data_IF_471583490998
#
_entry.id   IF_471583490998
#
_cell.length_a   1.000
_cell.length_b   1.000
_cell.length_c   1.000
_cell.angle_alpha   90.00
_cell.angle_beta   90.00
_cell.angle_gamma   90.00
#
_symmetry.space_group_name_H-M   'P 1'
#
loop_
_entity.id
_entity.type
_entity.pdbx_description
1 polymer ?
#
# COMPACT_ATOMS: atom_id res chain seq x y z
N UNK A 1 39.75 -33.70 56.61
CA UNK A 1 40.07 -32.78 55.53
C UNK A 1 39.53 -33.76 53.66
N UNK A 2 38.92 -32.71 53.32
CA UNK A 2 38.45 -33.29 52.27
C UNK A 2 37.13 -33.41 52.38
N UNK A 3 35.36 -33.12 51.74
CA UNK A 3 35.41 -32.62 50.58
C UNK A 3 34.18 -31.57 50.45
N UNK A 4 33.84 -30.35 49.99
CA UNK A 4 32.87 -29.89 49.66
C UNK A 4 32.66 -30.35 47.87
N UNK A 5 31.30 -30.38 47.65
CA UNK A 5 30.74 -29.98 46.03
C UNK A 5 29.45 -29.94 46.20
N UNK A 6 28.67 -28.82 46.09
CA UNK A 6 27.24 -28.61 45.72
C UNK A 6 27.35 -28.61 44.03
N UNK A 7 25.88 -28.67 44.22
CA UNK A 7 25.47 -28.82 42.71
C UNK A 7 24.87 -27.79 42.24
N UNK A 8 25.03 -27.31 41.59
CA UNK A 8 24.43 -25.76 40.71
C UNK A 8 23.81 -26.19 39.58
N UNK A 9 22.52 -26.77 39.42
CA UNK A 9 21.85 -26.79 38.03
C UNK A 9 21.02 -25.88 37.60
N UNK A 10 22.27 -25.27 36.69
CA UNK A 10 21.98 -24.17 35.60
C UNK A 10 20.68 -24.44 34.23
N UNK A 11 19.61 -24.26 34.81
CA UNK A 11 18.33 -24.31 33.95
C UNK A 11 18.63 -23.53 32.57
N UNK A 12 18.92 -24.06 30.86
CA UNK A 12 18.96 -23.97 30.33
C UNK A 12 17.54 -23.49 29.61
N UNK A 13 17.13 -22.02 29.05
CA UNK A 13 15.73 -21.98 28.76
C UNK A 13 15.98 -21.60 27.30
N UNK A 14 15.37 -22.79 26.77
CA UNK A 14 15.79 -22.74 24.84
C UNK A 14 14.58 -21.86 24.78
N UNK A 15 15.13 -20.47 24.13
CA UNK A 15 14.50 -19.74 23.36
C UNK A 15 13.97 -20.06 22.09
N UNK A 16 13.48 -20.80 21.43
CA UNK A 16 12.65 -20.95 20.36
C UNK A 16 12.67 -19.82 19.48
N UNK A 17 13.78 -19.41 18.67
CA UNK A 17 13.20 -18.49 17.57
C UNK A 17 12.77 -18.82 16.19
N UNK A 18 11.23 -18.49 16.29
CA UNK A 18 10.27 -18.30 15.36
C UNK A 18 10.75 -17.17 14.33
N UNK A 19 11.53 -17.97 13.12
CA UNK A 19 12.04 -17.65 12.22
C UNK A 19 10.95 -17.65 11.09
N UNK A 20 10.22 -16.39 10.73
CA UNK A 20 9.29 -15.84 9.77
C UNK A 20 10.10 -16.05 8.12
N UNK A 21 9.56 -16.89 7.54
CA UNK A 21 10.42 -17.12 6.07
C UNK A 21 9.11 -15.59 5.58
N UNK A 22 10.02 -15.57 4.96
CA UNK A 22 9.46 -14.67 3.89
C UNK A 22 8.87 -15.36 2.83
N UNK A 23 7.77 -15.11 2.80
CA UNK A 23 7.15 -15.74 0.92
C UNK A 23 8.07 -15.75 -0.03
N UNK A 24 8.19 -17.05 -0.41
CA UNK A 24 8.96 -17.15 -1.70
C UNK A 24 8.73 -16.73 -3.14
N UNK A 25 7.13 -16.74 -3.55
CA UNK A 25 6.51 -16.06 -4.53
C UNK A 25 5.21 -15.50 -4.00
N UNK A 26 5.25 -14.27 -4.88
CA UNK A 26 4.06 -13.32 -4.78
C UNK A 26 3.97 -12.80 -5.82
N UNK A 27 2.78 -12.57 -6.17
CA UNK A 27 1.44 -12.21 -7.52
C UNK A 27 1.24 -10.69 -7.07
N UNK A 28 1.56 -9.31 -8.26
CA UNK A 28 0.97 -8.22 -7.77
C UNK A 28 0.34 -7.86 -8.99
N UNK A 29 -0.82 -6.92 -9.33
CA UNK A 29 -1.33 -6.29 -10.28
C UNK A 29 -0.43 -5.15 -10.37
N UNK A 30 -0.19 -5.00 -11.54
CA UNK A 30 0.81 -3.97 -11.98
C UNK A 30 -0.14 -2.76 -12.36
N UNK A 31 -1.82 -2.70 -12.51
CA UNK A 31 -2.39 -1.72 -12.46
C UNK A 31 -3.74 -2.04 -11.65
N UNK A 32 -4.48 -0.44 -11.44
CA UNK A 32 -6.14 -0.92 -10.77
C UNK A 32 -7.00 -2.06 -11.20
N UNK A 33 -7.60 -2.55 -10.75
CA UNK A 33 -8.80 -3.44 -11.28
C UNK A 33 -9.90 -2.61 -11.10
N UNK A 34 -10.53 -3.34 -12.36
CA UNK A 34 -11.63 -1.83 -12.61
C UNK A 34 -12.66 -3.50 -13.43
N UNK A 35 -14.06 -2.86 -13.38
CA UNK A 35 -15.06 -4.07 -14.16
C UNK A 35 -14.80 -4.07 -15.52
N UNK A 36 -14.47 -3.07 -16.19
CA UNK A 36 -14.18 -2.86 -17.70
C UNK A 36 -12.93 -3.62 -18.38
N UNK A 37 -11.85 -4.29 -17.75
CA UNK A 37 -10.89 -4.56 -18.21
C UNK A 37 -11.32 -6.25 -18.64
N UNK A 38 -10.62 -5.93 -19.83
CA UNK A 38 -10.91 -7.40 -20.60
C UNK A 38 -9.36 -8.21 -20.41
N UNK A 39 -8.23 -7.75 -19.62
CA UNK A 39 -7.01 -8.52 -19.45
C UNK A 39 -6.36 -7.46 -18.45
N UNK A 40 -5.74 -8.15 -17.00
CA UNK A 40 -4.76 -7.67 -16.29
C UNK A 40 -3.88 -7.84 -16.46
N UNK A 41 -3.01 -7.13 -16.14
CA UNK A 41 -1.41 -7.29 -15.49
C UNK A 41 -0.44 -7.45 -14.75
N UNK A 42 0.00 -8.65 -14.58
CA UNK A 42 0.21 -9.46 -13.33
C UNK A 42 2.12 -9.18 -13.48
N UNK A 43 2.56 -9.56 -11.97
CA UNK A 43 3.96 -9.53 -11.85
C UNK A 43 4.04 -10.65 -11.04
N UNK A 44 4.77 -11.66 -11.49
CA UNK A 44 5.13 -12.94 -11.01
C UNK A 44 6.59 -12.40 -10.20
N UNK A 45 6.89 -12.50 -8.72
CA UNK A 45 8.31 -12.07 -8.21
C UNK A 45 8.60 -13.54 -6.83
N UNK A 46 10.01 -13.99 -7.38
CA UNK A 46 10.72 -14.86 -6.50
C UNK A 46 11.63 -14.15 -5.82
N UNK A 47 11.67 -15.05 -4.27
CA UNK A 47 12.71 -13.87 -3.72
C UNK A 47 14.28 -14.45 -3.97
N UNK A 48 14.34 -15.66 -4.22
CA UNK A 48 15.15 -16.60 -5.13
C UNK A 48 14.91 -17.21 -6.15
N UNK A 49 15.44 -17.27 -6.82
CA UNK A 49 15.33 -17.55 -7.92
C UNK A 49 16.62 -18.68 -8.45
N UNK A 50 17.47 -18.80 -7.95
CA UNK A 50 19.11 -19.34 -8.03
C UNK A 50 18.65 -21.26 -8.97
N UNK A 51 17.97 -21.66 -8.27
CA UNK A 51 17.15 -22.93 -9.05
C UNK A 51 16.35 -23.37 -9.83
N UNK A 52 16.17 -21.88 -10.52
CA UNK A 52 14.16 -21.94 -11.61
C UNK A 52 15.67 -22.34 -12.66
N UNK A 53 14.51 -23.03 -13.24
CA UNK A 53 14.46 -23.47 -14.88
C UNK A 53 14.13 -22.64 -15.57
N UNK A 54 12.36 -23.21 -15.41
CA UNK A 54 11.10 -22.25 -16.24
C UNK A 54 9.99 -21.86 -15.47
N UNK A 55 9.14 -21.46 -15.75
CA UNK A 55 8.05 -21.04 -15.60
C UNK A 55 6.60 -20.89 -16.52
N UNK A 56 5.50 -21.74 -16.01
CA UNK A 56 4.67 -21.72 -16.46
C UNK A 56 3.19 -20.75 -15.63
N UNK A 57 2.57 -19.90 -16.67
CA UNK A 57 1.46 -19.30 -16.50
C UNK A 57 0.46 -19.96 -16.82
N UNK A 58 -0.74 -20.08 -16.09
CA UNK A 58 -2.05 -20.79 -16.96
C UNK A 58 -2.29 -19.16 -17.56
N UNK A 59 -3.17 -19.14 -18.82
CA UNK A 59 -3.58 -18.48 -19.06
C UNK A 59 -5.17 -18.90 -19.88
N UNK A 60 -5.62 -18.01 -20.29
CA UNK A 60 -6.81 -18.90 -21.42
C UNK A 60 -6.76 -19.51 -22.75
N UNK A 61 -5.48 -19.28 -23.21
CA UNK A 61 -5.11 -20.19 -24.37
C UNK A 61 -4.33 -21.25 -24.02
N UNK A 62 -3.86 -21.65 -22.89
CA UNK A 62 -3.70 -22.69 -22.00
C UNK A 62 -2.49 -22.26 -21.26
N UNK A 63 -1.07 -22.64 -21.28
CA UNK A 63 0.31 -22.56 -20.54
C UNK A 63 1.16 -21.61 -22.00
N UNK A 64 1.56 -20.61 -20.85
CA UNK A 64 2.80 -19.81 -21.99
C UNK A 64 3.83 -19.63 -20.82
N UNK A 65 5.09 -20.00 -21.62
CA UNK A 65 5.92 -20.90 -20.50
C UNK A 65 7.25 -19.73 -20.68
N UNK A 66 8.18 -19.34 -19.66
CA UNK A 66 8.92 -18.85 -19.67
C UNK A 66 10.47 -18.84 -19.31
N UNK A 67 11.18 -19.16 -19.49
CA UNK A 67 13.01 -19.29 -19.48
C UNK A 67 13.46 -18.62 -17.85
N UNK A 68 13.95 -18.77 -17.23
CA UNK A 68 14.83 -18.18 -16.10
C UNK A 68 15.49 -17.20 -16.48
N UNK A 69 16.23 -17.22 -18.09
CA UNK A 69 16.75 -16.03 -18.97
C UNK A 69 16.37 -15.14 -18.79
N UNK A 70 14.50 -15.07 -19.14
CA UNK A 70 13.63 -14.29 -19.37
C UNK A 70 13.02 -13.16 -18.19
N UNK A 71 13.59 -14.04 -17.38
CA UNK A 71 12.84 -12.84 -16.19
C UNK A 71 14.26 -11.46 -15.41
N UNK A 72 12.96 -10.97 -15.30
CA UNK A 72 13.59 -9.16 -15.09
C UNK A 72 14.21 -9.68 -13.41
N UNK A 73 15.77 -9.37 -13.67
CA UNK A 73 16.04 -8.86 -11.97
C UNK A 73 16.18 -7.89 -11.52
N UNK A 74 16.05 -7.11 -9.90
CA UNK A 74 16.40 -5.86 -9.82
C UNK A 74 17.75 -5.57 -9.54
N UNK A 75 17.83 -4.09 -9.65
CA UNK A 75 19.41 -4.11 -9.57
C UNK A 75 19.83 -4.21 -7.46
N UNK A 76 19.40 -4.16 -6.89
CA UNK A 76 19.33 -4.45 -5.77
C UNK A 76 19.86 -5.87 -5.36
N UNK A 77 19.40 -6.76 -6.13
CA UNK A 77 19.54 -8.42 -6.10
C UNK A 77 19.87 -9.28 -7.17
N UNK A 78 21.05 -9.99 -7.37
CA UNK A 78 20.90 -11.07 -8.07
C UNK A 78 20.60 -12.30 -8.19
N UNK A 79 19.65 -12.63 -6.90
CA UNK A 79 18.62 -13.90 -6.67
C UNK A 79 17.75 -13.83 -6.90
N UNK A 80 16.79 -12.83 -7.06
CA UNK A 80 15.24 -12.04 -7.22
C UNK A 80 15.38 -11.84 -8.41
N UNK A 81 14.14 -12.36 -9.03
CA UNK A 81 13.62 -12.33 -10.41
C UNK A 81 12.01 -12.61 -10.30
N UNK A 82 11.96 -11.24 -11.90
CA UNK A 82 10.15 -11.24 -11.67
C UNK A 82 10.05 -11.94 -13.14
N UNK A 83 8.37 -12.13 -13.42
CA UNK A 83 8.05 -12.29 -14.81
C UNK A 83 6.87 -10.99 -14.78
N UNK A 84 6.53 -10.55 -16.09
CA UNK A 84 5.50 -10.11 -16.53
C UNK A 84 4.48 -10.89 -16.73
N UNK A 85 3.36 -10.61 -16.84
CA UNK A 85 2.31 -11.55 -17.61
C UNK A 85 1.28 -11.19 -17.64
N UNK A 86 0.25 -11.35 -18.63
CA UNK A 86 -1.55 -10.57 -17.96
C UNK A 86 -2.41 -12.00 -18.84
N UNK A 87 -3.01 -12.25 -17.99
CA UNK A 87 -4.45 -12.96 -17.90
C UNK A 87 -5.53 -12.38 -18.41
N UNK A 88 -6.58 -13.37 -18.70
CA UNK A 88 -8.05 -12.57 -19.18
C UNK A 88 -9.35 -13.47 -18.58
N UNK A 89 -10.16 -13.34 -19.08
CA UNK A 89 -11.51 -14.04 -19.02
C UNK A 89 -11.53 -14.71 -17.63
N UNK A 90 -11.58 -16.24 -17.56
CA UNK A 90 -11.81 -16.91 -15.89
C UNK A 90 -10.35 -16.75 -15.10
N UNK A 91 -9.51 -16.22 -15.46
CA UNK A 91 -8.25 -16.20 -15.15
C UNK A 91 -8.07 -14.62 -14.50
N UNK A 92 -8.58 -13.83 -15.10
CA UNK A 92 -8.62 -12.38 -15.12
C UNK A 92 -8.39 -11.94 -13.41
N UNK A 93 -8.83 -12.49 -12.28
CA UNK A 93 -8.46 -12.19 -11.08
C UNK A 93 -8.17 -13.49 -9.88
N UNK A 94 -7.66 -14.62 -10.87
CA UNK A 94 -7.24 -15.82 -10.43
C UNK A 94 -6.24 -16.22 -11.27
N UNK A 95 -4.42 -15.59 -10.74
CA UNK A 95 -3.81 -16.20 -11.70
C UNK A 95 -3.08 -17.22 -11.06
N UNK A 96 -2.82 -18.40 -11.73
CA UNK A 96 -1.92 -19.45 -11.58
C UNK A 96 -0.70 -19.49 -12.08
N UNK A 97 0.63 -19.51 -11.47
CA UNK A 97 1.90 -19.94 -11.84
C UNK A 97 2.32 -20.95 -11.77
N UNK A 98 2.96 -22.35 -12.28
CA UNK A 98 3.45 -23.07 -11.39
C UNK A 98 5.31 -23.00 -12.16
N UNK A 99 6.07 -23.13 -11.04
CA UNK A 99 8.00 -23.06 -11.22
C UNK A 99 8.31 -24.75 -11.58
N UNK A 100 9.06 -24.69 -12.32
CA UNK A 100 9.94 -25.36 -12.65
C UNK A 100 11.38 -25.38 -12.32
N UNK A 101 12.06 -25.91 -11.07
CA UNK A 101 13.45 -26.03 -10.49
C UNK A 101 14.32 -27.00 -11.30
N UNK A 102 15.16 -26.78 -11.74
CA UNK A 102 16.72 -27.89 -12.31
C UNK A 102 16.56 -28.89 -11.32
N UNK A 103 16.39 -29.13 -10.21
CA UNK A 103 16.65 -30.27 -10.02
C UNK A 103 15.19 -31.05 -10.19
N UNK A 104 14.12 -30.57 -11.29
CA UNK A 104 12.94 -31.39 -11.19
C UNK A 104 11.79 -31.38 -9.76
N UNK A 105 12.03 -30.20 -9.57
CA UNK A 105 10.89 -29.75 -8.20
C UNK A 105 9.90 -28.86 -8.99
N UNK A 106 8.47 -29.32 -8.65
CA UNK A 106 7.41 -28.40 -9.34
C UNK A 106 6.41 -27.63 -8.10
N UNK A 107 6.37 -26.80 -8.10
CA UNK A 107 5.40 -25.93 -7.23
C UNK A 107 4.48 -25.01 -7.63
N UNK A 108 2.79 -25.03 -7.61
CA UNK A 108 2.32 -24.36 -7.79
C UNK A 108 1.62 -23.58 -6.98
N UNK A 109 1.58 -21.61 -7.70
CA UNK A 109 1.26 -20.80 -6.48
C UNK A 109 0.25 -20.23 -7.54
N UNK A 110 -0.58 -19.90 -6.89
CA UNK A 110 -2.18 -18.64 -6.78
C UNK A 110 -2.30 -18.19 -6.34
N UNK A 111 -2.57 -16.91 -6.27
CA UNK A 111 -3.65 -15.54 -5.60
C UNK A 111 -4.87 -15.77 -6.52
N UNK A 112 -5.76 -14.97 -5.65
CA UNK A 112 -7.19 -14.46 -5.47
C UNK A 112 -6.77 -12.91 -5.72
N UNK A 113 -7.70 -11.76 -6.52
CA UNK A 113 -7.56 -10.99 -6.58
C UNK A 113 -9.04 -10.50 -6.83
N UNK A 114 -9.85 -9.24 -6.28
CA UNK A 114 -10.98 -8.63 -6.11
C UNK A 114 -10.92 -7.37 -6.59
N UNK A 115 -12.20 -6.98 -7.57
CA UNK A 115 -12.20 -5.70 -7.64
C UNK A 115 -12.33 -4.46 -6.25
N UNK A 116 -11.62 -3.64 -6.56
CA UNK A 116 -11.89 -2.66 -5.11
C UNK A 116 -13.19 -1.80 -5.54
N UNK A 117 -14.48 -2.13 -5.22
CA UNK A 117 -15.61 -1.51 -5.56
C UNK A 117 -15.97 -0.41 -4.42
N UNK A 118 -15.45 -0.18 -3.06
CA UNK A 118 -15.51 0.38 -2.13
C UNK A 118 -14.71 1.71 -1.62
N UNK A 119 -15.47 2.67 -1.97
CA UNK A 119 -14.70 3.68 -2.44
C UNK A 119 -14.38 4.30 -0.84
N UNK A 120 -13.10 4.90 -0.66
CA UNK A 120 -12.34 5.39 0.32
C UNK A 120 -13.90 6.40 1.21
N UNK A 121 -14.20 6.39 2.31
CA UNK A 121 -15.50 7.42 3.00
C UNK A 121 -14.05 8.17 3.21
N UNK A 122 -14.95 9.90 2.99
CA UNK A 122 -14.26 10.75 3.71
C UNK A 122 -15.20 12.13 4.15
N UNK A 123 -15.12 12.28 5.59
CA UNK A 123 -15.78 13.21 6.18
C UNK A 123 -15.22 14.20 6.86
N UNK A 124 -15.73 15.84 6.53
CA UNK A 124 -15.30 16.74 7.37
C UNK A 124 -15.48 16.88 9.05
N UNK A 125 -14.90 16.40 9.78
CA UNK A 125 -15.27 16.18 11.23
C UNK A 125 -15.08 17.77 11.71
N UNK A 126 -14.66 18.31 11.82
CA UNK A 126 -14.01 19.79 12.38
C UNK A 126 -13.46 20.61 11.71
N UNK A 127 -13.94 21.90 11.85
CA UNK A 127 -12.88 23.38 11.36
C UNK A 127 -12.89 24.37 12.34
N UNK A 128 -11.81 24.58 12.80
CA UNK A 128 -11.97 25.54 13.89
C UNK A 128 -11.07 26.64 13.86
N UNK A 129 -10.48 27.83 14.57
CA UNK A 129 -9.77 28.55 15.10
C UNK A 129 -8.45 28.41 16.48
N UNK A 130 -7.89 27.56 15.91
CA UNK A 130 -6.73 27.54 17.24
C UNK A 130 -5.88 28.58 17.81
N UNK A 131 -5.47 29.42 18.57
CA UNK A 131 -4.37 29.96 18.86
C UNK A 131 -3.31 28.98 19.52
N UNK A 132 -2.08 29.22 18.75
CA UNK A 132 -0.93 28.54 19.43
C UNK A 132 0.59 29.58 20.11
N UNK A 133 1.27 29.39 20.67
CA UNK A 133 1.98 30.69 21.28
C UNK A 133 1.85 31.99 20.55
N UNK A 134 0.53 32.86 20.38
CA UNK A 134 0.18 33.67 19.91
C UNK A 134 0.31 34.06 18.91
N UNK A 135 -0.04 32.65 17.71
CA UNK A 135 -0.14 32.61 16.87
C UNK A 135 -1.38 32.44 16.05
N UNK A 136 -2.56 32.48 15.52
CA UNK A 136 -3.76 31.93 14.91
C UNK A 136 -3.43 31.36 13.88
N UNK A 137 -4.22 29.81 14.02
CA UNK A 137 -4.48 28.92 13.28
C UNK A 137 -5.59 28.34 12.59
N UNK A 138 -6.29 27.94 11.66
CA UNK A 138 -7.19 27.23 11.05
C UNK A 138 -6.64 26.00 11.04
N UNK A 139 -7.59 25.04 12.50
CA UNK A 139 -7.26 23.76 12.48
C UNK A 139 -8.59 22.87 11.27
N UNK A 140 -8.19 22.10 10.64
CA UNK A 140 -9.08 21.09 9.88
C UNK A 140 -8.89 19.53 10.65
N UNK A 141 -10.04 19.20 10.82
CA UNK A 141 -9.86 17.50 11.65
C UNK A 141 -10.94 16.94 10.26
N UNK A 142 -10.32 15.73 9.43
CA UNK A 142 -11.22 15.06 8.68
C UNK A 142 -11.17 13.36 9.51
N UNK A 143 -11.91 12.96 8.88
CA UNK A 143 -11.88 11.68 9.20
C UNK A 143 -11.82 10.66 7.85
N UNK A 144 -11.43 10.02 7.41
CA UNK A 144 -11.56 8.86 6.43
C UNK A 144 -11.19 7.26 6.90
N UNK A 145 -12.10 6.82 6.22
CA UNK A 145 -11.94 5.25 6.63
C UNK A 145 -12.14 4.54 4.96
N UNK A 146 -11.54 3.69 4.93
CA UNK A 146 -11.16 2.45 3.99
C UNK A 146 -11.65 1.07 4.19
N UNK A 147 -11.79 -0.16 3.11
CA UNK A 147 -11.73 -1.12 3.96
C UNK A 147 -10.24 -1.66 3.13
N UNK A 148 -9.08 -1.39 2.75
CA UNK A 148 -8.06 -1.05 1.96
C UNK A 148 -6.71 0.00 2.81
N UNK A 149 -5.63 -0.13 2.77
CA UNK A 149 -4.95 1.01 3.17
C UNK A 149 -4.73 1.87 2.66
N UNK A 150 -5.25 3.32 3.36
CA UNK A 150 -5.64 4.65 2.85
C UNK A 150 -4.09 5.01 2.62
N UNK A 151 -3.81 5.79 1.10
CA UNK A 151 -2.27 5.96 0.71
C UNK A 151 -1.82 7.42 1.25
N UNK A 152 -3.19 8.17 1.19
CA UNK A 152 -2.83 10.03 1.66
C UNK A 152 -4.29 10.67 1.02
N UNK A 153 -4.55 11.42 1.81
CA UNK A 153 -5.63 13.28 1.88
C UNK A 153 -4.89 13.71 1.14
N UNK A 154 -5.67 14.15 0.01
CA UNK A 154 -5.31 15.29 -0.59
C UNK A 154 -6.87 16.85 0.23
N UNK A 155 -5.92 17.72 0.48
CA UNK A 155 -6.34 18.91 0.98
C UNK A 155 -6.44 20.34 0.43
N UNK A 156 -7.13 20.93 0.06
CA UNK A 156 -7.13 22.50 -0.62
C UNK A 156 -7.95 23.11 0.34
N UNK A 157 -7.39 24.13 1.38
CA UNK A 157 -8.15 25.28 1.97
C UNK A 157 -8.38 26.75 1.67
N UNK A 158 -9.52 27.28 1.79
CA UNK A 158 -9.66 28.46 1.57
C UNK A 158 -10.70 29.00 3.09
N UNK A 159 -10.15 30.11 3.53
CA UNK A 159 -11.04 30.55 4.57
C UNK A 159 -11.83 31.79 3.98
N UNK A 160 -12.71 32.74 4.09
CA UNK A 160 -13.78 33.43 4.02
C UNK A 160 -13.95 34.09 4.76
N UNK A 161 -13.89 35.32 4.84
CA UNK A 161 -14.77 36.02 6.18
C UNK A 161 -16.37 36.33 5.90
N UNK A 162 -17.68 36.30 6.50
CA UNK A 162 -18.91 36.29 5.92
C UNK A 162 -19.10 38.19 5.77
N UNK A 163 -18.38 39.17 5.93
CA UNK A 163 -18.18 40.03 5.30
C UNK A 163 -17.99 39.91 4.30
N UNK A 164 -16.80 39.17 3.77
CA UNK A 164 -16.25 39.70 2.12
C UNK A 164 -16.88 38.66 1.81
N UNK A 165 -17.58 37.45 1.60
CA UNK A 165 -18.81 37.30 0.87
C UNK A 165 -20.37 37.68 0.69
N UNK A 166 -20.67 38.64 1.71
CA UNK A 166 -21.51 39.35 1.26
C UNK A 166 -21.00 40.60 0.64
N UNK A 167 -20.25 41.00 0.72
CA UNK A 167 -20.01 41.93 -0.73
C UNK A 167 -19.73 41.63 -2.14
N UNK A 168 -19.50 40.34 -1.55
CA UNK A 168 -19.13 39.35 -3.47
C UNK A 168 -20.96 38.79 -3.60
N UNK A 169 -21.85 39.74 -3.10
CA UNK A 169 -23.26 39.21 -3.06
C UNK A 169 -23.54 37.55 -2.83
N UNK A 170 -22.90 37.39 -2.10
CA UNK A 170 -22.86 35.49 -2.17
C UNK A 170 -21.85 34.53 -2.73
N UNK A 171 -21.21 35.44 -3.60
CA UNK A 171 -20.62 34.33 -4.70
C UNK A 171 -19.30 33.90 -4.36
N UNK A 172 -18.88 33.07 -3.96
CA UNK A 172 -18.08 32.53 -3.20
C UNK A 172 -16.63 32.34 -4.08
N UNK A 173 -16.75 32.28 -5.79
CA UNK A 173 -15.24 32.32 -6.36
C UNK A 173 -14.76 34.32 -6.51
N UNK A 174 -15.84 35.27 -6.24
CA UNK A 174 -15.59 36.20 -5.82
C UNK A 174 -14.40 36.89 -4.48
N UNK A 175 -15.66 35.95 -3.84
CA UNK A 175 -14.83 35.98 -2.10
C UNK A 175 -13.57 35.42 -2.07
N UNK A 176 -13.06 34.17 -2.83
CA UNK A 176 -12.02 34.06 -2.63
C UNK A 176 -10.56 34.40 -3.07
N UNK A 177 -10.78 35.58 -3.93
CA UNK A 177 -10.03 36.55 -4.22
C UNK A 177 -9.49 37.29 -2.61
N UNK A 178 -10.17 37.29 -1.69
CA UNK A 178 -10.16 38.68 -0.64
C UNK A 178 -10.10 37.16 0.63
N UNK A 179 -9.64 36.03 0.70
CA UNK A 179 -9.18 34.72 1.78
C UNK A 179 -8.55 35.14 2.29
N UNK A 180 -8.70 35.02 3.92
CA UNK A 180 -7.95 35.54 4.97
C UNK A 180 -6.93 33.89 5.16
N UNK A 181 -7.37 32.99 4.42
CA UNK A 181 -6.33 31.93 4.55
C UNK A 181 -6.38 31.03 3.30
N UNK A 182 -5.04 30.85 2.72
CA UNK A 182 -5.35 29.72 1.20
C UNK A 182 -4.61 29.08 1.25
N UNK A 183 -4.47 27.91 1.02
CA UNK A 183 -3.39 27.11 0.80
C UNK A 183 -2.62 27.29 -0.60
N UNK A 184 -1.11 27.15 -0.67
CA UNK A 184 -0.82 27.67 -2.03
C UNK A 184 -1.06 26.65 -3.04
N UNK A 185 -1.40 25.01 -2.64
CA UNK A 185 -2.26 24.05 -4.05
C UNK A 185 -3.09 23.09 -2.80
N UNK A 186 -2.45 21.99 -3.35
CA UNK A 186 -2.94 20.72 -2.57
C UNK A 186 -2.01 20.38 -1.88
N UNK A 187 -2.49 20.29 -0.57
CA UNK A 187 -1.55 19.41 0.31
C UNK A 187 -1.80 18.16 0.96
N UNK A 188 -0.88 17.30 0.89
CA UNK A 188 -0.98 15.79 0.96
C UNK A 188 -0.79 15.58 2.48
N UNK A 189 -1.68 14.51 3.08
CA UNK A 189 -1.47 14.33 4.50
C UNK A 189 -1.44 13.15 4.00
N UNK A 190 -0.42 12.19 5.01
CA UNK A 190 0.05 10.65 5.11
C UNK A 190 -0.40 10.12 6.23
N UNK A 191 -0.94 8.80 6.29
CA UNK A 191 -1.25 8.28 7.50
C UNK A 191 0.08 8.24 7.90
N UNK A 192 0.17 8.10 9.33
CA UNK A 192 1.00 7.61 10.94
C UNK A 192 1.00 5.98 10.65
N UNK A 193 0.02 5.44 10.87
CA UNK A 193 -0.28 4.18 10.83
C UNK A 193 -1.63 3.46 10.12
N UNK A 194 -1.26 2.27 9.79
CA UNK A 194 -2.20 1.41 9.13
C UNK A 194 -3.81 1.50 9.41
N UNK A 195 -4.12 1.54 10.28
CA UNK A 195 -5.10 1.58 11.14
C UNK A 195 -6.19 3.10 11.17
N UNK A 196 -5.26 4.62 10.53
CA UNK A 196 -5.61 5.71 10.91
C UNK A 196 -6.51 6.46 10.80
N UNK A 197 -8.00 6.72 11.29
CA UNK A 197 -9.09 7.30 10.81
C UNK A 197 -9.09 8.81 10.88
N UNK A 198 -8.08 9.44 11.47
CA UNK A 198 -8.24 10.52 11.52
C UNK A 198 -7.42 11.42 11.38
N UNK A 199 -7.58 12.56 10.49
CA UNK A 199 -6.65 13.57 9.93
C UNK A 199 -6.45 14.79 10.52
N UNK A 200 -5.15 15.10 10.64
CA UNK A 200 -5.38 16.66 11.16
C UNK A 200 -3.98 17.79 10.48
N UNK A 201 -5.14 18.90 10.10
CA UNK A 201 -4.37 20.04 9.29
C UNK A 201 -4.77 21.46 9.68
N UNK A 202 -3.35 21.75 9.90
CA UNK A 202 -3.31 23.44 11.09
C UNK A 202 -2.50 24.16 9.67
N UNK A 203 -3.10 25.29 9.34
CA UNK A 203 -2.42 26.31 8.01
C UNK A 203 -3.06 27.54 9.24
N UNK A 204 -1.64 28.28 8.86
CA UNK A 204 -1.60 29.67 9.80
C UNK A 204 -2.19 30.79 9.39
N UNK A 205 -3.16 31.73 9.97
CA UNK A 205 -3.72 32.61 9.43
C UNK A 205 -3.40 34.39 10.18
#
# INVERSE_FOLDING_TARGET
MKNLIGLLTAGASLFSATAFAQPRYDIRTTSPLTSSQESVNYEFAISDCSDLKSVDITTTEGFQSFLASEAKRPLTSAIQCSFSFSTSSNQLYSPSVTTHDVNGGTDTYSEQFFEEIEKPKLSLSNVSVATVAGKQYVKVTLEASDNSDLSYISLRLSGIRASDLRAAAGVVEKALDTAFARTPGSVRIFPSSDDQTVFEFSYPV
#
